data_IF_511176014637
#
_entry.id   IF_511176014637
#
_cell.length_a   1.000
_cell.length_b   1.000
_cell.length_c   1.000
_cell.angle_alpha   90.00
_cell.angle_beta   90.00
_cell.angle_gamma   90.00
#
_symmetry.space_group_name_H-M   'P 1'
#
loop_
_entity.id
_entity.type
_entity.pdbx_description
1 polymer ?
#
# COMPACT_ATOMS: atom_id res chain seq x y z
N UNK A 1 37.12 54.97 33.72
CA UNK A 1 35.60 55.00 33.40
C UNK A 1 35.61 53.74 32.41
N UNK A 2 35.37 52.65 33.15
CA UNK A 2 35.20 51.12 32.34
C UNK A 2 33.90 51.07 31.82
N UNK A 3 33.50 51.18 30.76
CA UNK A 3 32.20 50.98 30.19
C UNK A 3 32.02 49.18 29.87
N UNK A 4 30.96 48.30 30.94
CA UNK A 4 30.54 47.03 30.78
C UNK A 4 30.06 46.76 29.41
N UNK A 5 30.18 45.90 28.46
CA UNK A 5 29.71 45.40 27.30
C UNK A 5 28.73 44.44 27.85
N UNK A 6 27.53 44.74 27.76
CA UNK A 6 25.54 43.90 28.00
C UNK A 6 25.70 43.02 27.01
N UNK A 7 26.10 41.73 26.96
CA UNK A 7 26.01 40.31 25.80
C UNK A 7 24.73 40.41 26.01
N UNK A 8 23.62 40.19 25.08
CA UNK A 8 22.24 39.73 24.61
C UNK A 8 21.79 38.49 25.10
N UNK A 9 21.70 38.12 25.67
CA UNK A 9 21.00 36.82 26.26
C UNK A 9 19.81 36.18 25.64
N UNK A 10 19.99 36.61 24.06
CA UNK A 10 18.41 35.76 23.69
C UNK A 10 18.23 34.78 22.39
N UNK A 11 19.76 34.13 22.57
CA UNK A 11 19.53 32.81 21.54
C UNK A 11 18.81 31.88 22.48
N UNK A 12 18.56 31.46 23.93
CA UNK A 12 19.12 30.47 24.88
C UNK A 12 17.09 30.14 24.55
N UNK A 13 16.80 31.53 24.93
CA UNK A 13 15.01 31.52 24.96
C UNK A 13 14.38 30.59 23.51
N UNK A 14 15.20 31.24 22.55
CA UNK A 14 14.38 30.76 21.46
C UNK A 14 14.79 29.25 21.26
N UNK A 15 15.63 28.69 21.52
CA UNK A 15 16.35 27.06 21.65
C UNK A 15 15.26 26.09 22.34
N UNK A 16 14.64 26.84 23.20
CA UNK A 16 13.69 25.97 24.39
C UNK A 16 12.27 26.15 23.89
N UNK A 17 12.11 26.57 22.88
CA UNK A 17 10.81 26.70 22.65
C UNK A 17 10.56 26.20 21.01
N UNK A 18 11.19 25.83 20.39
CA UNK A 18 11.72 24.87 19.53
C UNK A 18 11.62 23.19 19.61
N UNK A 19 12.54 22.82 21.10
CA UNK A 19 12.72 21.88 21.55
C UNK A 19 11.24 21.45 22.13
N UNK A 20 10.92 22.58 22.97
CA UNK A 20 9.59 22.15 23.50
C UNK A 20 8.40 21.68 21.97
N UNK A 21 8.15 22.48 21.16
CA UNK A 21 7.57 22.35 19.80
C UNK A 21 7.68 21.14 19.32
N UNK A 22 8.75 20.13 19.10
CA UNK A 22 9.41 19.39 18.81
C UNK A 22 8.77 18.10 19.48
N UNK A 23 8.74 18.67 21.06
CA UNK A 23 8.53 17.40 21.91
C UNK A 23 6.69 17.60 21.46
N UNK A 24 6.15 18.68 21.43
CA UNK A 24 4.82 18.61 21.51
C UNK A 24 4.16 18.08 20.10
N UNK A 25 5.06 18.33 18.96
CA UNK A 25 4.92 17.36 17.64
C UNK A 25 4.48 16.20 17.91
N UNK A 26 5.95 15.48 18.39
CA UNK A 26 6.61 13.94 18.81
C UNK A 26 5.29 13.31 19.69
N UNK A 27 4.49 14.10 20.78
CA UNK A 27 3.30 13.60 21.60
C UNK A 27 2.33 13.48 20.83
N UNK A 28 2.07 14.64 20.16
CA UNK A 28 0.49 14.75 19.00
C UNK A 28 0.77 13.84 18.47
N UNK A 29 2.02 13.06 17.57
CA UNK A 29 1.81 12.72 16.20
C UNK A 29 1.78 10.51 17.38
N UNK A 30 0.37 10.91 17.49
CA UNK A 30 0.16 9.15 17.36
C UNK A 30 0.13 9.02 15.86
N UNK A 31 1.47 8.17 15.91
CA UNK A 31 1.66 7.05 14.78
C UNK A 31 0.59 5.85 15.17
N UNK A 32 -0.77 6.15 14.82
CA UNK A 32 -1.65 4.96 14.80
C UNK A 32 -1.86 3.60 13.94
N UNK A 33 -0.92 2.33 14.41
CA UNK A 33 -0.17 1.30 13.89
C UNK A 33 -1.69 0.93 13.31
N UNK A 34 -2.16 1.29 12.09
CA UNK A 34 -3.46 0.89 11.45
C UNK A 34 -3.15 -0.84 11.00
N UNK A 35 -3.96 -1.63 11.16
CA UNK A 35 -3.83 -3.20 10.79
C UNK A 35 -3.99 -3.31 9.17
N UNK A 36 -3.10 -3.97 8.61
CA UNK A 36 -3.16 -3.50 7.08
C UNK A 36 -4.50 -4.58 6.86
N UNK A 37 -5.09 -4.46 5.71
CA UNK A 37 -6.18 -5.13 5.31
C UNK A 37 -5.53 -6.40 4.44
N UNK A 38 -5.71 -7.45 4.71
CA UNK A 38 -5.02 -8.84 4.34
C UNK A 38 -5.99 -9.40 3.24
N UNK A 39 -5.75 -9.16 2.18
CA UNK A 39 -6.35 -9.54 1.29
C UNK A 39 -6.71 -11.48 0.54
N UNK A 40 -5.16 -11.90 1.24
CA UNK A 40 -5.58 -13.00 0.95
C UNK A 40 -6.47 -14.15 2.02
N UNK A 41 -6.28 -13.54 3.39
CA UNK A 41 -7.36 -13.78 4.08
C UNK A 41 -8.84 -13.80 3.94
N UNK A 42 -9.19 -12.37 3.51
CA UNK A 42 -10.67 -11.56 3.48
C UNK A 42 -11.46 -12.24 1.95
N UNK A 43 -10.57 -12.60 0.78
CA UNK A 43 -11.01 -13.59 0.01
C UNK A 43 -10.50 -15.08 0.12
N UNK A 44 -10.07 -15.56 1.58
CA UNK A 44 -10.28 -16.95 1.92
C UNK A 44 -9.27 -17.92 1.20
N UNK A 45 -8.15 -17.12 0.41
CA UNK A 45 -7.38 -17.88 -0.23
C UNK A 45 -6.48 -19.24 0.39
N UNK A 46 -6.66 -19.50 1.83
CA UNK A 46 -6.25 -20.47 2.64
C UNK A 46 -7.55 -21.67 2.66
N UNK A 47 -8.92 -21.68 2.14
CA UNK A 47 -9.29 -22.77 1.86
C UNK A 47 -9.50 -23.34 0.50
N UNK A 48 -9.15 -22.36 -0.32
CA UNK A 48 -8.12 -22.83 -1.91
C UNK A 48 -10.11 -22.61 -2.63
N UNK A 49 -10.33 -21.78 -3.05
CA UNK A 49 -11.40 -21.17 -3.31
C UNK A 49 -11.20 -21.10 -4.91
N UNK A 50 -12.03 -21.41 -5.89
CA UNK A 50 -12.28 -21.70 -7.11
C UNK A 50 -11.32 -21.31 -8.01
N UNK A 51 -10.17 -21.97 -8.79
CA UNK A 51 -9.07 -21.25 -9.43
C UNK A 51 -7.65 -20.28 -8.63
N UNK A 52 -8.12 -20.89 -7.04
CA UNK A 52 -6.88 -20.90 -6.22
C UNK A 52 -6.22 -22.17 -6.19
N UNK A 53 -5.29 -22.37 -5.80
CA UNK A 53 -4.31 -23.71 -5.67
C UNK A 53 -3.01 -22.90 -4.55
N UNK A 54 -2.55 -24.12 -3.89
CA UNK A 54 -1.45 -23.64 -2.49
C UNK A 54 -0.19 -23.70 -3.85
N UNK A 55 1.15 -23.11 -3.41
CA UNK A 55 1.97 -23.40 -4.33
C UNK A 55 3.46 -22.82 -3.03
N UNK A 56 4.52 -23.52 -3.85
CA UNK A 56 5.83 -22.46 -2.70
C UNK A 56 6.07 -21.33 -3.32
N UNK A 57 6.08 -20.48 -1.95
CA UNK A 57 6.16 -19.01 -2.46
C UNK A 57 7.83 -18.77 -2.78
N UNK A 58 8.51 -17.51 -2.34
CA UNK A 58 10.11 -17.21 -3.30
C UNK A 58 10.77 -17.79 -2.73
N UNK A 59 10.73 -17.63 -1.17
CA UNK A 59 11.44 -18.37 -0.50
C UNK A 59 11.52 -20.56 0.23
N UNK A 60 12.24 -21.40 -0.95
CA UNK A 60 11.46 -22.32 -0.24
C UNK A 60 12.57 -22.67 0.99
N UNK A 61 13.49 -21.76 1.75
CA UNK A 61 14.25 -22.45 2.49
C UNK A 61 14.67 -20.62 3.43
N UNK A 62 13.50 -20.55 4.29
CA UNK A 62 13.50 -19.86 5.24
C UNK A 62 14.11 -20.12 6.50
N UNK A 63 15.38 -19.48 6.65
CA UNK A 63 16.24 -19.26 8.05
C UNK A 63 14.80 -19.40 9.48
N UNK A 64 14.28 -18.05 9.28
CA UNK A 64 13.28 -17.56 10.57
C UNK A 64 12.29 -18.90 10.63
N UNK A 65 11.85 -19.62 9.51
CA UNK A 65 10.26 -20.62 9.24
C UNK A 65 11.16 -21.69 9.64
N UNK A 66 10.18 -23.06 10.06
CA UNK A 66 10.45 -24.59 9.67
C UNK A 66 9.51 -25.03 8.17
N UNK A 67 10.13 -23.99 7.34
CA UNK A 67 9.35 -24.86 5.91
C UNK A 67 9.86 -23.52 4.75
N UNK A 68 9.41 -23.65 4.00
CA UNK A 68 8.96 -23.06 2.69
C UNK A 68 8.21 -21.99 3.19
N UNK A 69 8.07 -20.90 2.47
CA UNK A 69 7.51 -19.67 2.44
C UNK A 69 6.09 -20.09 1.63
N UNK A 70 4.89 -19.90 1.49
CA UNK A 70 3.52 -20.21 1.28
C UNK A 70 3.20 -19.25 0.69
N UNK A 71 2.59 -19.35 -0.81
CA UNK A 71 1.91 -18.52 -2.00
C UNK A 71 1.09 -19.12 -2.08
N UNK A 72 0.35 -18.65 -3.29
CA UNK A 72 -1.33 -19.28 -3.80
C UNK A 72 -1.46 -18.74 -5.41
N UNK A 73 -1.49 -19.62 -6.52
CA UNK A 73 -1.10 -19.90 -8.02
C UNK A 73 -2.81 -18.99 -7.98
N UNK A 74 -3.30 -17.98 -8.81
CA UNK A 74 -4.60 -17.94 -8.94
C UNK A 74 -4.64 -18.51 -10.71
N UNK A 75 -5.70 -19.21 -11.07
CA UNK A 75 -5.88 -19.13 -12.40
C UNK A 75 -6.96 -17.90 -13.42
N UNK A 76 -7.13 -18.37 -14.27
CA UNK A 76 -8.13 -17.26 -15.03
C UNK A 76 -9.57 -17.53 -14.46
N UNK A 77 -10.14 -18.79 -14.32
CA UNK A 77 -11.18 -18.77 -14.11
C UNK A 77 -11.87 -18.43 -12.52
N UNK A 78 -10.72 -18.05 -11.87
CA UNK A 78 -10.75 -17.37 -10.55
C UNK A 78 -11.89 -16.37 -10.36
N UNK A 79 -12.75 -16.77 -9.46
CA UNK A 79 -13.56 -15.39 -9.52
C UNK A 79 -13.86 -15.00 -7.85
N UNK A 80 -12.64 -13.85 -7.54
CA UNK A 80 -12.74 -13.48 -6.30
C UNK A 80 -12.72 -11.85 -6.18
N UNK A 81 -14.13 -11.57 -5.40
CA UNK A 81 -14.08 -10.71 -4.55
C UNK A 81 -15.05 -10.28 -3.64
N UNK A 82 -14.52 -9.51 -2.46
CA UNK A 82 -15.31 -9.05 -1.20
C UNK A 82 -15.63 -7.62 -1.65
N UNK A 83 -16.89 -7.49 -0.36
CA UNK A 83 -16.76 -5.82 -0.29
C UNK A 83 -16.05 -5.14 0.20
N UNK A 84 -16.07 -4.04 0.08
CA UNK A 84 -14.88 -3.31 0.65
C UNK A 84 -15.11 -2.89 1.93
N UNK A 85 -16.37 -2.64 2.64
CA UNK A 85 -16.68 -2.84 3.72
C UNK A 85 -16.09 -4.20 4.61
N UNK A 86 -15.93 -5.37 4.25
CA UNK A 86 -14.87 -6.17 4.89
C UNK A 86 -13.83 -5.58 5.36
N UNK A 87 -13.03 -5.06 4.40
CA UNK A 87 -11.96 -3.82 4.32
C UNK A 87 -11.96 -3.19 5.45
N UNK A 88 -12.61 -2.39 5.40
CA UNK A 88 -12.64 -1.07 6.29
C UNK A 88 -14.56 -1.53 7.16
N UNK A 89 -14.07 -1.93 8.01
CA UNK A 89 -16.18 -2.17 8.72
C UNK A 89 -16.05 -1.24 9.75
N UNK A 90 -15.39 -0.21 10.03
CA UNK A 90 -15.59 0.66 10.62
C UNK A 90 -15.22 2.00 10.39
N UNK A 91 -14.92 2.57 9.21
CA UNK A 91 -14.36 3.37 8.10
C UNK A 91 -14.68 3.36 6.87
N UNK A 92 -14.43 4.24 6.31
CA UNK A 92 -14.38 5.21 5.33
C UNK A 92 -12.83 4.68 4.27
N UNK A 93 -12.80 4.32 2.88
CA UNK A 93 -11.74 4.30 2.19
C UNK A 93 -10.62 4.62 2.57
N UNK A 94 -9.44 4.65 3.00
CA UNK A 94 -8.83 6.35 3.29
C UNK A 94 -8.31 6.87 2.07
N UNK A 95 -8.29 8.31 2.39
CA UNK A 95 -7.21 8.89 1.44
C UNK A 95 -5.87 8.52 1.12
N UNK A 96 -4.79 8.60 2.61
CA UNK A 96 -3.96 8.37 2.45
C UNK A 96 -3.11 6.57 2.48
N UNK A 97 -2.95 5.87 1.47
CA UNK A 97 -2.54 4.15 2.09
C UNK A 97 -1.68 3.72 1.43
N UNK A 98 -1.18 2.46 1.29
CA UNK A 98 -0.21 2.04 0.72
C UNK A 98 -0.63 0.85 -0.21
N UNK A 99 0.03 0.35 -0.87
CA UNK A 99 -0.72 -0.94 -1.63
C UNK A 99 0.93 -2.34 -1.16
N UNK A 100 0.97 -3.26 -0.73
CA UNK A 100 2.26 -4.49 -0.76
C UNK A 100 1.63 -5.31 -1.29
N UNK A 101 2.52 -5.62 -2.51
CA UNK A 101 2.10 -7.34 -2.57
C UNK A 101 3.20 -7.74 -3.20
N UNK A 102 3.43 -9.12 -3.34
CA UNK A 102 4.33 -9.88 -3.81
C UNK A 102 4.24 -10.83 -4.34
N UNK A 103 4.16 -10.87 -5.81
CA UNK A 103 3.55 -11.50 -7.10
C UNK A 103 4.78 -11.93 -8.21
N UNK A 104 4.23 -12.93 -8.43
CA UNK A 104 5.04 -13.68 -9.50
C UNK A 104 3.83 -13.76 -11.08
N UNK A 105 3.90 -12.64 -11.73
CA UNK A 105 2.80 -12.76 -12.94
C UNK A 105 3.21 -13.65 -13.68
N UNK A 106 2.77 -14.44 -14.98
CA UNK A 106 3.12 -15.32 -15.84
C UNK A 106 3.88 -13.88 -16.82
N UNK A 107 4.84 -14.71 -17.48
CA UNK A 107 5.90 -13.96 -18.13
C UNK A 107 4.71 -13.29 -19.53
N UNK A 108 5.26 -12.08 -19.78
CA UNK A 108 4.44 -11.34 -20.86
C UNK A 108 3.03 -11.03 -20.31
N UNK A 109 2.45 -11.31 -19.58
CA UNK A 109 1.04 -11.12 -19.14
C UNK A 109 0.75 -9.98 -18.81
N UNK A 110 -0.25 -9.30 -19.53
CA UNK A 110 -0.61 -7.79 -18.66
C UNK A 110 -2.44 -8.27 -17.91
N UNK A 111 -2.25 -7.50 -17.04
CA UNK A 111 -3.45 -7.53 -16.14
C UNK A 111 -3.73 -7.13 -14.75
N UNK A 112 -5.36 -6.28 -14.44
CA UNK A 112 -4.84 -5.84 -13.04
C UNK A 112 -4.74 -6.98 -12.27
N UNK A 113 -3.88 -6.81 -10.89
CA UNK A 113 -3.54 -7.60 -9.92
C UNK A 113 -4.69 -7.40 -8.79
N UNK A 114 -5.40 -5.85 -9.04
CA UNK A 114 -6.00 -5.60 -7.59
C UNK A 114 -7.32 -4.89 -8.56
N UNK A 115 -8.84 -4.34 -8.38
CA UNK A 115 -9.47 -4.00 -8.95
C UNK A 115 -10.37 -3.41 -7.55
N UNK A 116 -10.80 -2.30 -7.36
CA UNK A 116 -11.80 -1.82 -6.50
C UNK A 116 -12.94 -0.97 -7.53
N UNK A 117 -14.17 -1.32 -7.03
CA UNK A 117 -15.31 -1.03 -8.20
C UNK A 117 -16.59 -0.65 -7.33
N UNK A 118 -17.10 0.53 -7.32
CA UNK A 118 -18.16 1.10 -6.88
C UNK A 118 -19.14 0.33 -7.26
N UNK A 119 -20.59 0.82 -6.39
CA UNK A 119 -21.90 -0.14 -6.31
C UNK A 119 -22.03 -0.07 -7.48
N UNK A 120 -22.07 0.41 -8.59
CA UNK A 120 -22.61 0.69 -10.36
C UNK A 120 -21.53 -0.21 -11.12
N UNK A 121 -20.45 -0.94 -10.56
CA UNK A 121 -20.00 -1.75 -10.98
C UNK A 121 -18.49 -1.01 -11.57
N UNK A 122 -18.11 0.53 -11.57
CA UNK A 122 -16.93 0.98 -12.11
C UNK A 122 -16.13 0.71 -11.37
N UNK A 123 -14.73 0.72 -11.65
CA UNK A 123 -13.84 0.60 -11.48
C UNK A 123 -13.30 2.04 -10.64
N UNK A 124 -12.99 1.97 -9.62
CA UNK A 124 -12.38 3.25 -9.02
C UNK A 124 -10.66 3.38 -8.54
N UNK A 125 -10.51 2.35 -8.70
CA UNK A 125 -8.96 2.27 -8.26
C UNK A 125 -8.60 0.41 -8.93
N UNK A 126 -7.60 0.60 -9.34
CA UNK A 126 -6.75 -0.62 -10.10
C UNK A 126 -5.20 -0.67 -10.14
N UNK A 127 -4.48 -1.88 -9.46
CA UNK A 127 -3.12 -2.25 -10.06
C UNK A 127 -2.65 -2.71 -11.15
N UNK A 128 -2.33 -2.50 -11.76
CA UNK A 128 -1.92 -3.15 -12.92
C UNK A 128 -0.33 -4.35 -12.85
N UNK A 129 -0.08 -5.21 -13.65
CA UNK A 129 0.66 -5.96 -13.14
C UNK A 129 1.12 -5.95 -14.85
N UNK A 130 1.98 -6.00 -15.45
CA UNK A 130 2.50 -5.91 -16.84
C UNK A 130 3.70 -5.31 -17.40
N UNK A 131 4.11 -4.97 -18.55
CA UNK A 131 5.15 -4.11 -18.55
C UNK A 131 4.70 -2.33 -18.81
N UNK A 132 5.14 -1.90 -18.39
CA UNK A 132 5.16 -0.10 -17.94
C UNK A 132 3.32 -0.30 -17.24
N UNK A 133 3.04 -0.85 -15.88
CA UNK A 133 2.48 -1.01 -15.71
C UNK A 133 1.40 0.25 -15.21
N UNK A 134 -0.16 0.65 -15.62
CA UNK A 134 -0.78 1.68 -14.52
C UNK A 134 -1.15 1.39 -13.34
N UNK A 135 -0.89 3.11 -12.51
CA UNK A 135 -2.20 2.64 -11.60
C UNK A 135 -3.52 3.52 -11.67
N UNK A 136 -4.40 2.75 -11.62
CA UNK A 136 -5.78 3.69 -12.00
C UNK A 136 -6.13 4.11 -10.65
N UNK A 137 -6.71 5.35 -10.37
CA UNK A 137 -7.53 5.79 -9.92
C UNK A 137 -8.34 7.09 -9.80
N UNK A 138 -9.50 7.39 -9.38
CA UNK A 138 -10.07 8.40 -9.44
C UNK A 138 -10.21 9.01 -8.11
N UNK A 139 -10.26 9.88 -8.06
CA UNK A 139 -10.93 10.99 -6.63
C UNK A 139 -12.34 11.36 -6.56
N UNK A 140 -13.08 11.76 -5.76
CA UNK A 140 -14.39 11.97 -5.87
C UNK A 140 -14.78 12.90 -6.84
N UNK A 141 -14.11 13.77 -7.47
CA UNK A 141 -13.98 14.60 -8.57
C UNK A 141 -13.68 14.38 -9.80
N UNK A 142 -13.43 12.68 -9.55
CA UNK A 142 -13.18 11.68 -11.27
C UNK A 142 -11.90 12.10 -11.50
N UNK A 143 -10.82 12.92 -10.49
CA UNK A 143 -9.37 13.02 -11.60
C UNK A 143 -8.67 11.82 -10.87
N UNK A 144 -7.30 11.65 -11.11
CA UNK A 144 -7.17 12.01 -12.75
C UNK A 144 -7.76 11.46 -13.95
N UNK A 145 -7.68 12.34 -14.91
CA UNK A 145 -8.66 11.49 -15.99
C UNK A 145 -7.73 10.21 -16.65
N UNK A 146 -8.17 9.53 -17.70
CA UNK A 146 -7.73 8.28 -17.93
C UNK A 146 -6.55 8.19 -18.72
N UNK A 147 -6.76 9.27 -19.44
CA UNK A 147 -4.92 9.21 -20.27
C UNK A 147 -3.85 10.08 -18.67
N UNK A 148 -4.42 10.32 -17.97
CA UNK A 148 -3.45 11.00 -17.11
C UNK A 148 -2.88 9.86 -15.78
N UNK A 149 -3.31 8.63 -15.59
CA UNK A 149 -3.12 7.79 -14.81
C UNK A 149 -1.65 7.69 -15.03
N UNK A 150 -1.23 7.08 -13.59
CA UNK A 150 0.18 7.15 -13.54
C UNK A 150 0.65 5.96 -13.89
N UNK A 151 1.51 5.88 -15.15
CA UNK A 151 2.34 5.11 -16.05
C UNK A 151 3.70 4.94 -15.30
N UNK A 152 3.85 3.41 -15.03
CA UNK A 152 5.11 3.36 -14.50
C UNK A 152 6.30 3.04 -15.88
N UNK A 153 6.85 4.18 -16.57
CA UNK A 153 7.40 3.53 -17.96
C UNK A 153 8.90 3.29 -17.64
N UNK A 154 9.11 2.18 -18.47
CA UNK A 154 10.03 0.86 -18.42
C UNK A 154 10.50 0.21 -17.26
N UNK A 155 9.38 -0.08 -16.34
CA UNK A 155 9.20 -1.01 -15.69
C UNK A 155 8.54 -2.18 -16.46
N UNK A 156 8.81 -3.63 -15.95
CA UNK A 156 8.41 -4.44 -15.90
C UNK A 156 8.23 -5.81 -14.97
N UNK A 157 6.34 -5.83 -14.55
CA UNK A 157 6.55 -6.83 -13.80
C UNK A 157 6.19 -7.97 -14.20
N UNK A 158 5.54 -8.72 -15.28
CA UNK A 158 5.55 -9.54 -16.18
C UNK A 158 6.60 -10.41 -16.75
N UNK A 159 8.08 -10.43 -16.12
CA UNK A 159 9.31 -10.46 -17.02
C UNK A 159 9.52 -12.59 -16.45
N UNK A 160 8.59 -12.75 -15.44
CA UNK A 160 8.17 -14.62 -14.89
C UNK A 160 9.18 -14.60 -13.51
N UNK A 161 9.57 -13.69 -12.93
CA UNK A 161 10.70 -13.67 -11.95
C UNK A 161 9.61 -13.84 -10.80
#
# INVERSE_FOLDING_TARGET
MDTHIRWKVKRRIKDSQITLAILLLCVTSQASSVEPADLLKILDFPSLPEGVTKTTGFCAHRKSTKGADVAYRVSKEAQLSAPTKQLYPADVFPEDFSILATVKPKKGSQSFLLSVYNEQGIQQLGVEVGRSPVFLYEDHMGKPSPEDYPLFRGLNLADGK
#
